data_IF_617681096664
#
_entry.id   IF_617681096664
#
_cell.length_a   1.000
_cell.length_b   1.000
_cell.length_c   1.000
_cell.angle_alpha   90.00
_cell.angle_beta   90.00
_cell.angle_gamma   90.00
#
_symmetry.space_group_name_H-M   'P 1'
#
loop_
_entity.id
_entity.type
_entity.pdbx_description
1 polymer ?
#
# COMPACT_ATOMS: atom_id res chain seq x y z
N UNK A 1 14.01 17.94 -33.64
CA UNK A 1 12.62 17.64 -33.16
C UNK A 1 12.74 17.65 -31.72
N UNK A 2 12.49 18.27 -30.74
CA UNK A 2 12.81 17.70 -29.27
C UNK A 2 11.55 16.41 -29.27
N UNK A 3 12.29 15.41 -28.04
CA UNK A 3 11.11 14.11 -27.80
C UNK A 3 10.16 14.28 -27.70
N UNK A 4 8.97 13.95 -27.86
CA UNK A 4 7.66 14.35 -27.03
C UNK A 4 7.74 14.21 -25.39
N UNK A 5 7.83 14.99 -24.52
CA UNK A 5 7.50 14.47 -23.30
C UNK A 5 6.95 13.45 -23.08
N UNK A 6 7.68 12.92 -22.26
CA UNK A 6 7.36 11.78 -21.58
C UNK A 6 6.22 11.79 -20.36
N UNK A 7 5.57 10.91 -21.27
CA UNK A 7 3.94 10.65 -20.40
C UNK A 7 4.14 10.55 -19.16
N UNK A 8 3.92 11.50 -17.86
CA UNK A 8 3.90 11.24 -16.46
C UNK A 8 3.15 10.18 -16.36
N UNK A 9 3.76 8.93 -15.62
CA UNK A 9 3.36 8.03 -15.31
C UNK A 9 3.09 7.83 -14.16
N UNK A 10 1.83 7.97 -12.94
CA UNK A 10 1.49 8.36 -11.57
C UNK A 10 1.60 6.75 -11.31
N UNK A 11 1.65 6.70 -10.17
CA UNK A 11 1.39 5.04 -9.13
C UNK A 11 0.38 5.95 -8.13
N UNK A 12 -0.42 5.16 -7.62
CA UNK A 12 -1.53 5.90 -6.22
C UNK A 12 -1.16 4.90 -5.17
N UNK A 13 -0.64 5.20 -4.07
CA UNK A 13 -0.13 4.10 -2.87
C UNK A 13 -1.64 4.64 -1.77
N UNK A 14 -2.01 3.87 -1.69
CA UNK A 14 -3.52 4.03 -0.65
C UNK A 14 -3.75 3.22 0.27
N UNK A 15 -3.47 4.04 1.49
CA UNK A 15 -3.16 3.43 3.06
C UNK A 15 -4.44 4.20 3.53
N UNK A 16 -5.52 3.06 4.36
CA UNK A 16 -5.87 3.31 4.72
C UNK A 16 -5.56 3.58 6.32
N UNK A 17 -5.41 4.40 7.15
CA UNK A 17 -4.73 4.69 8.66
C UNK A 17 -5.77 4.71 9.45
N UNK A 18 -6.14 4.86 11.19
CA UNK A 18 -6.92 4.85 12.08
C UNK A 18 -5.61 5.09 13.38
N UNK A 19 -5.60 6.14 13.80
CA UNK A 19 -4.41 6.18 14.94
C UNK A 19 -3.00 5.69 14.87
N UNK A 20 -1.96 6.13 13.58
CA UNK A 20 -1.04 5.55 13.25
C UNK A 20 0.15 6.67 13.30
N UNK A 21 -0.03 7.48 14.14
CA UNK A 21 0.78 9.29 13.84
C UNK A 21 1.92 8.39 14.43
N UNK A 22 2.61 7.34 14.90
CA UNK A 22 3.79 6.72 15.48
C UNK A 22 4.54 6.58 14.17
N UNK A 23 3.72 6.01 13.49
CA UNK A 23 4.69 4.84 12.08
C UNK A 23 4.23 5.18 10.67
N UNK A 24 3.40 6.42 10.92
CA UNK A 24 2.92 6.72 9.43
C UNK A 24 4.07 7.63 8.68
N UNK A 25 4.56 8.23 9.47
CA UNK A 25 6.00 9.23 8.92
C UNK A 25 6.65 8.32 7.92
N UNK A 26 7.07 7.34 8.49
CA UNK A 26 8.08 6.27 8.78
C UNK A 26 7.71 5.30 7.34
N UNK A 27 6.41 5.18 6.91
CA UNK A 27 5.98 4.23 6.12
C UNK A 27 5.92 5.05 4.52
N UNK A 28 5.24 6.54 4.74
CA UNK A 28 5.45 7.39 3.95
C UNK A 28 6.45 7.50 3.48
N UNK A 29 7.32 8.15 4.13
CA UNK A 29 8.90 8.05 3.85
C UNK A 29 9.49 6.83 2.85
N UNK A 30 9.48 5.64 3.14
CA UNK A 30 10.01 4.30 2.34
C UNK A 30 9.05 4.12 1.68
N UNK A 31 7.75 4.50 0.96
CA UNK A 31 7.14 4.53 0.05
C UNK A 31 7.45 5.22 -1.42
N UNK A 32 8.02 6.59 -0.77
CA UNK A 32 8.57 7.50 -1.74
C UNK A 32 9.54 7.58 -2.44
N UNK A 33 10.53 7.06 -1.19
CA UNK A 33 11.88 6.54 -1.89
C UNK A 33 12.14 5.46 -2.87
N UNK A 34 10.84 5.10 -2.83
CA UNK A 34 10.56 3.28 -3.82
C UNK A 34 10.17 4.16 -4.87
N UNK A 35 10.19 5.19 -5.29
CA UNK A 35 9.91 6.09 -6.88
C UNK A 35 10.46 5.30 -7.61
N UNK A 36 10.05 4.69 -9.01
CA UNK A 36 11.08 4.11 -9.91
C UNK A 36 11.27 5.33 -11.12
N UNK A 37 11.96 4.97 -11.39
CA UNK A 37 12.72 6.31 -12.99
C UNK A 37 11.05 6.69 -13.76
N UNK A 38 10.74 7.51 -13.88
CA UNK A 38 10.05 7.84 -14.42
C UNK A 38 8.63 7.42 -14.69
N UNK A 39 8.21 7.45 -13.18
CA UNK A 39 7.22 7.48 -11.86
C UNK A 39 7.23 8.27 -11.32
N UNK A 40 5.96 8.65 -10.84
CA UNK A 40 5.73 9.82 -9.97
C UNK A 40 4.54 9.19 -8.92
N UNK A 41 5.07 9.36 -7.88
CA UNK A 41 4.64 8.20 -6.66
C UNK A 41 3.20 8.93 -6.56
N UNK A 42 2.25 8.87 -5.95
CA UNK A 42 1.17 9.38 -5.02
C UNK A 42 0.62 8.56 -4.13
N UNK A 43 1.02 9.47 -2.78
CA UNK A 43 0.40 8.32 -1.17
C UNK A 43 -0.93 8.83 -1.08
N UNK A 44 -1.83 8.45 -1.13
CA UNK A 44 -3.54 9.01 -0.25
C UNK A 44 -3.54 8.23 0.88
N UNK A 45 -3.47 8.74 1.49
CA UNK A 45 -3.59 8.41 3.24
C UNK A 45 -5.30 8.66 2.94
N UNK A 46 -6.08 7.53 3.48
CA UNK A 46 -7.24 7.34 4.26
C UNK A 46 -7.81 7.52 5.66
N UNK A 47 -7.58 8.58 6.50
CA UNK A 47 -7.68 8.69 7.46
C UNK A 47 -9.50 8.32 8.03
N UNK A 48 -9.36 7.06 9.01
CA UNK A 48 -10.94 6.52 9.37
C UNK A 48 -10.74 7.22 11.47
N UNK A 49 -10.91 8.52 10.95
CA UNK A 49 -11.11 9.16 12.44
C UNK A 49 -10.01 8.83 13.46
N UNK A 50 -9.09 9.23 13.15
CA UNK A 50 -7.95 9.46 14.54
C UNK A 50 -7.93 9.86 14.87
N UNK A 51 -7.64 10.00 16.04
CA UNK A 51 -7.83 10.49 17.26
C UNK A 51 -5.92 11.45 18.02
N UNK A 52 -5.27 11.13 17.35
CA UNK A 52 -4.08 11.59 17.48
C UNK A 52 -3.61 12.67 16.41
N UNK A 53 -1.70 12.22 16.07
CA UNK A 53 -1.60 13.35 15.25
C UNK A 53 -1.35 12.51 13.65
N UNK A 54 -1.59 11.73 13.23
CA UNK A 54 -1.72 10.47 12.32
C UNK A 54 -1.82 11.85 10.43
N UNK A 55 -2.80 11.95 10.93
CA UNK A 55 -3.20 12.84 9.76
C UNK A 55 -2.52 14.00 9.71
N UNK A 56 -2.04 15.20 10.31
CA UNK A 56 -1.08 15.92 10.66
C UNK A 56 0.41 15.33 10.04
N UNK A 57 0.72 14.25 10.52
CA UNK A 57 2.04 13.62 10.19
C UNK A 57 2.15 13.26 8.91
N UNK A 58 0.88 12.84 8.56
CA UNK A 58 0.88 12.04 7.06
C UNK A 58 0.81 13.50 6.17
N UNK A 59 0.54 14.73 6.36
CA UNK A 59 0.56 15.68 5.30
C UNK A 59 1.70 16.24 5.19
N UNK A 60 2.27 16.24 6.91
CA UNK A 60 4.06 16.42 6.47
C UNK A 60 4.72 15.95 6.36
N UNK A 61 4.68 14.41 5.82
CA UNK A 61 4.89 13.42 5.15
C UNK A 61 4.86 13.49 3.98
N UNK A 62 4.40 14.36 2.94
CA UNK A 62 3.70 14.59 1.76
C UNK A 62 2.74 13.66 1.45
N UNK A 63 2.17 13.22 2.38
CA UNK A 63 0.81 11.98 1.51
C UNK A 63 -0.30 12.89 1.46
N UNK A 64 -1.46 12.84 0.48
CA UNK A 64 -2.65 13.82 0.55
C UNK A 64 -3.36 13.01 1.40
N UNK A 65 -4.40 13.07 2.53
CA UNK A 65 -4.81 13.29 3.26
C UNK A 65 -6.39 13.07 3.04
N UNK A 66 -7.34 11.91 3.14
CA UNK A 66 -8.80 11.69 2.61
C UNK A 66 -9.31 11.57 3.55
N UNK A 67 -10.13 12.53 4.51
CA UNK A 67 -10.85 11.60 5.89
C UNK A 67 -12.15 10.93 5.51
N UNK A 68 -12.65 9.80 6.28
CA UNK A 68 -13.67 9.24 6.15
C UNK A 68 -14.60 10.32 7.22
N UNK A 69 -16.01 10.50 6.55
CA UNK A 69 -17.00 11.02 7.59
C UNK A 69 -17.20 9.82 8.87
N UNK A 70 -16.86 10.41 9.97
CA UNK A 70 -17.42 9.95 11.11
C UNK A 70 -18.36 8.91 11.02
N UNK A 71 -17.85 7.46 11.24
CA UNK A 71 -19.00 6.47 11.69
C UNK A 71 -18.85 5.94 13.59
N UNK A 72 -19.95 5.44 14.01
CA UNK A 72 -20.02 5.36 14.91
C UNK A 72 -19.02 3.60 14.81
N UNK A 73 -19.11 2.83 13.73
CA UNK A 73 -18.35 1.39 13.72
C UNK A 73 -16.91 1.76 12.68
N UNK A 74 -16.26 3.07 12.92
CA UNK A 74 -15.05 3.27 11.95
C UNK A 74 -14.23 1.87 12.34
N UNK A 75 -13.25 1.76 11.20
CA UNK A 75 -11.95 0.83 11.67
C UNK A 75 -12.27 -0.70 10.41
N UNK A 76 -12.89 -0.11 9.56
CA UNK A 76 -12.98 -1.21 8.46
C UNK A 76 -11.98 -0.84 7.38
N UNK A 77 -10.98 -1.17 6.83
CA UNK A 77 -10.23 -1.13 5.83
C UNK A 77 -10.68 -0.83 4.50
N UNK A 78 -11.05 -1.75 4.28
CA UNK A 78 -11.81 -1.86 3.56
C UNK A 78 -12.73 -0.85 2.89
N UNK A 79 -13.26 0.13 3.66
CA UNK A 79 -13.94 1.46 3.23
C UNK A 79 -12.96 2.53 3.25
N UNK A 80 -11.84 2.24 3.80
CA UNK A 80 -10.65 2.82 3.73
C UNK A 80 -10.05 2.84 2.16
N UNK A 81 -9.82 1.61 1.88
CA UNK A 81 -9.24 1.37 0.40
C UNK A 81 -9.69 1.86 -0.49
N UNK A 82 -11.43 1.36 -0.77
CA UNK A 82 -12.36 2.44 -1.80
C UNK A 82 -12.59 3.49 -2.00
N UNK A 83 -12.33 3.93 -0.52
CA UNK A 83 -12.35 5.90 -0.46
C UNK A 83 -10.95 5.90 -1.45
N UNK A 84 -10.01 5.67 -0.97
CA UNK A 84 -8.68 5.87 -1.35
C UNK A 84 -8.50 5.62 -2.59
N UNK A 85 -9.02 4.47 -3.01
CA UNK A 85 -8.98 4.21 -4.69
C UNK A 85 -9.91 5.10 -5.73
N UNK A 86 -10.84 6.19 -5.48
CA UNK A 86 -11.92 6.94 -5.80
C UNK A 86 -11.15 8.30 -5.58
N UNK A 87 -10.21 8.76 -4.63
CA UNK A 87 -9.46 9.99 -4.70
C UNK A 87 -8.67 9.97 -5.28
N UNK A 88 -7.78 8.91 -5.42
CA UNK A 88 -6.23 8.72 -6.46
C UNK A 88 -6.22 8.94 -7.95
N UNK A 89 -5.62 9.58 -8.35
CA UNK A 89 -5.15 9.76 -9.65
C UNK A 89 -4.33 9.19 -10.32
N UNK A 90 -3.36 8.28 -9.37
CA UNK A 90 -2.49 7.16 -10.47
C UNK A 90 -3.36 5.87 -11.10
N UNK A 91 -2.19 5.44 -11.53
CA UNK A 91 -2.34 4.11 -12.49
C UNK A 91 -1.49 3.15 -12.31
N UNK A 92 -1.22 2.59 -12.04
CA UNK A 92 -2.08 1.47 -11.06
C UNK A 92 -2.22 1.89 -9.80
N UNK A 93 -3.00 1.54 -9.09
CA UNK A 93 -3.29 1.62 -7.86
C UNK A 93 -2.75 0.81 -6.93
N UNK A 94 -2.00 0.71 -6.14
CA UNK A 94 -1.81 0.22 -4.91
C UNK A 94 -2.33 -0.21 -3.30
N UNK A 95 -2.11 -0.70 -2.66
CA UNK A 95 -2.69 -0.76 -1.26
C UNK A 95 -1.77 -1.41 -0.29
N UNK A 96 -1.27 -0.34 0.83
CA UNK A 96 -0.60 -0.97 2.05
C UNK A 96 -1.33 -0.67 3.02
N UNK A 97 -0.93 -0.86 4.03
CA UNK A 97 -1.28 -1.28 5.26
C UNK A 97 -0.80 -0.14 6.02
N UNK A 98 -1.04 0.93 7.22
CA UNK A 98 -0.27 1.89 7.31
C UNK A 98 0.65 1.46 8.45
N UNK A 99 0.78 0.56 9.33
CA UNK A 99 1.59 -0.89 9.97
C UNK A 99 2.51 -1.38 9.35
N UNK A 100 2.67 -1.05 7.98
CA UNK A 100 3.15 -2.00 6.83
C UNK A 100 4.93 -1.28 6.83
N UNK A 101 5.90 -2.07 6.70
CA UNK A 101 6.68 -1.42 5.69
C UNK A 101 6.90 -2.43 4.32
N UNK A 102 7.01 -1.25 3.48
CA UNK A 102 7.67 -1.59 1.89
C UNK A 102 9.20 -2.16 1.95
N UNK A 103 9.47 -3.21 1.13
CA UNK A 103 10.48 -4.06 1.40
C UNK A 103 11.28 -3.30 0.25
N UNK A 104 12.61 -3.03 0.20
CA UNK A 104 13.51 -2.27 -1.04
C UNK A 104 12.97 -3.13 -2.21
N UNK A 105 12.78 -2.37 -3.56
CA UNK A 105 12.45 -2.45 -4.51
C UNK A 105 11.08 -3.27 -4.64
N UNK A 106 10.01 -3.18 -3.80
CA UNK A 106 9.13 -3.51 -3.62
C UNK A 106 7.76 -2.95 -4.63
N UNK A 107 8.03 -1.88 -4.42
CA UNK A 107 7.04 -0.53 -5.39
C UNK A 107 7.60 -1.33 -6.94
N UNK A 108 8.50 -1.19 -7.73
CA UNK A 108 9.30 -1.67 -8.72
C UNK A 108 9.06 -2.84 -8.97
N UNK A 109 8.69 -3.94 -8.42
CA UNK A 109 8.07 -5.27 -8.91
C UNK A 109 6.72 -5.15 -9.01
N UNK A 110 5.87 -4.72 -7.94
CA UNK A 110 4.86 -4.60 -8.63
C UNK A 110 4.70 -3.98 -9.65
N UNK A 111 4.98 -3.03 -10.38
CA UNK A 111 5.03 -2.02 -11.71
C UNK A 111 5.73 -3.10 -12.57
N UNK A 112 6.79 -3.66 -12.28
CA UNK A 112 7.05 -5.16 -13.05
C UNK A 112 6.09 -5.77 -13.65
N UNK A 113 5.31 -6.45 -12.84
CA UNK A 113 4.09 -7.27 -13.06
C UNK A 113 3.36 -6.75 -14.00
N UNK A 114 2.52 -5.58 -13.93
CA UNK A 114 1.85 -4.52 -14.87
C UNK A 114 2.69 -4.94 -16.31
N UNK A 115 3.98 -3.99 -15.98
CA UNK A 115 4.85 -3.82 -17.40
C UNK A 115 4.38 -5.16 -18.26
N UNK A 116 4.37 -6.19 -17.51
CA UNK A 116 4.21 -7.92 -17.91
C UNK A 116 2.43 -7.51 -18.35
N UNK A 117 2.09 -7.09 -18.26
CA UNK A 117 0.02 -7.45 -18.62
C UNK A 117 -0.54 -7.83 -17.59
N UNK A 118 0.18 -8.13 -16.41
CA UNK A 118 -0.73 -8.30 -15.25
C UNK A 118 -1.81 -7.08 -15.15
N UNK A 119 -3.20 -7.58 -14.50
CA UNK A 119 -4.00 -6.49 -14.76
C UNK A 119 -4.23 -6.33 -12.73
N UNK A 120 -3.64 -7.43 -12.46
CA UNK A 120 -3.79 -7.27 -10.96
C UNK A 120 -1.99 -8.05 -10.25
N UNK A 121 -1.45 -7.68 -9.15
CA UNK A 121 -0.13 -7.92 -8.80
C UNK A 121 -0.39 -8.23 -7.29
N UNK A 122 -0.26 -9.37 -6.42
CA UNK A 122 -0.45 -9.47 -5.30
C UNK A 122 1.30 -9.90 -4.86
N UNK A 123 2.06 -9.27 -3.64
CA UNK A 123 2.68 -9.29 -2.88
C UNK A 123 2.59 -9.65 -1.26
N UNK A 124 3.66 -10.53 -1.27
CA UNK A 124 3.66 -11.19 0.24
C UNK A 124 4.15 -10.21 1.16
N UNK A 125 3.84 -10.69 2.45
CA UNK A 125 4.32 -10.17 3.73
C UNK A 125 4.93 -10.70 4.46
N UNK A 126 5.83 -9.90 5.52
CA UNK A 126 7.16 -10.61 6.12
C UNK A 126 6.46 -10.19 7.67
N UNK A 127 6.64 -11.16 8.26
CA UNK A 127 6.94 -11.45 10.03
C UNK A 127 7.42 -10.30 10.86
N UNK A 128 7.08 -9.44 12.18
CA UNK A 128 7.84 -9.13 12.47
C UNK A 128 8.86 -10.15 13.17
N UNK A 129 9.81 -9.62 13.86
CA UNK A 129 10.75 -10.36 14.68
C UNK A 129 9.77 -10.58 15.90
N UNK A 130 11.03 -11.57 16.53
CA UNK A 130 10.37 -11.82 18.07
C UNK A 130 8.69 -12.75 18.29
N UNK A 131 8.12 -12.59 17.27
CA UNK A 131 6.85 -13.51 17.32
C UNK A 131 6.98 -14.76 17.86
N UNK A 132 6.62 -15.09 18.88
CA UNK A 132 6.13 -16.06 19.57
C UNK A 132 5.97 -17.58 18.70
N UNK A 133 6.65 -18.52 18.68
CA UNK A 133 6.23 -19.76 17.89
C UNK A 133 4.78 -20.36 17.64
N UNK A 134 4.20 -19.88 18.37
CA UNK A 134 2.36 -20.17 18.01
C UNK A 134 2.10 -19.17 16.92
N UNK A 135 2.43 -18.11 17.26
CA UNK A 135 1.95 -16.49 16.23
C UNK A 135 2.80 -16.58 15.08
N UNK A 136 4.31 -17.25 14.93
CA UNK A 136 4.58 -17.81 13.46
C UNK A 136 3.81 -19.07 12.67
N UNK A 137 3.06 -20.15 13.46
CA UNK A 137 2.51 -21.19 12.94
C UNK A 137 1.10 -20.87 12.65
N UNK A 138 0.35 -20.42 13.09
CA UNK A 138 -0.62 -19.76 12.74
C UNK A 138 -0.66 -19.06 11.48
N UNK A 139 0.25 -17.49 11.88
CA UNK A 139 0.42 -17.19 10.22
C UNK A 139 1.12 -18.43 8.94
N UNK A 140 1.99 -18.67 9.69
CA UNK A 140 2.28 -20.02 8.19
C UNK A 140 1.14 -20.99 7.99
N UNK A 141 0.45 -21.32 8.38
CA UNK A 141 -0.65 -22.08 8.46
C UNK A 141 -1.77 -21.73 7.53
N UNK A 142 -2.01 -20.10 8.32
CA UNK A 142 -3.25 -19.50 7.43
C UNK A 142 -3.02 -18.55 6.27
N UNK A 143 -1.57 -18.40 6.76
CA UNK A 143 -0.72 -17.23 5.30
C UNK A 143 0.47 -17.86 4.77
N UNK A 144 0.37 -19.31 4.17
CA UNK A 144 1.67 -19.63 3.72
C UNK A 144 1.82 -19.79 2.71
N UNK A 145 0.14 -19.09 1.37
CA UNK A 145 0.13 -18.99 -0.16
C UNK A 145 1.12 -17.53 0.01
N UNK A 146 1.19 -16.28 0.94
CA UNK A 146 1.64 -15.18 0.86
C UNK A 146 2.77 -14.77 1.30
N UNK A 147 3.53 -15.83 1.88
CA UNK A 147 5.10 -15.58 2.37
C UNK A 147 5.98 -15.05 1.51
N UNK A 148 7.31 -14.61 1.58
CA UNK A 148 7.58 -14.02 0.75
C UNK A 148 9.14 -14.13 0.16
N UNK A 149 9.30 -15.39 0.74
CA UNK A 149 9.65 -16.85 0.44
C UNK A 149 9.48 -17.83 -0.32
N UNK A 150 8.16 -17.55 -0.96
CA UNK A 150 7.35 -18.25 -1.80
C UNK A 150 7.21 -17.89 -3.17
N UNK A 151 7.46 -18.48 -4.41
CA UNK A 151 7.61 -18.33 -5.77
C UNK A 151 6.19 -17.76 -6.16
N UNK A 152 6.70 -17.20 -7.38
CA UNK A 152 5.87 -16.40 -8.04
C UNK A 152 4.65 -17.23 -8.68
N UNK A 153 2.98 -17.30 -8.34
CA UNK A 153 2.57 -17.99 -9.36
C UNK A 153 1.14 -17.64 -8.65
N UNK A 154 0.16 -18.12 -8.85
CA UNK A 154 -1.31 -18.42 -8.91
C UNK A 154 -1.75 -18.44 -7.12
N UNK A 155 -2.17 -17.52 -6.62
CA UNK A 155 -2.36 -17.47 -5.01
C UNK A 155 -4.13 -17.40 -5.02
N UNK A 156 -4.83 -18.68 -4.25
CA UNK A 156 -6.21 -18.77 -4.12
C UNK A 156 -6.62 -18.10 -2.96
N UNK A 157 -6.49 -17.36 -2.09
CA UNK A 157 -6.66 -16.65 -1.25
C UNK A 157 -6.04 -15.24 -1.35
N UNK A 158 -6.73 -14.36 -1.59
CA UNK A 158 -5.62 -12.39 -1.05
C UNK A 158 -5.92 -11.81 0.36
N UNK A 159 -4.48 -11.57 0.49
CA UNK A 159 -4.28 -10.93 1.75
C UNK A 159 -4.39 -9.54 1.92
N UNK A 160 -5.57 -8.92 2.12
CA UNK A 160 -5.93 -7.62 1.89
C UNK A 160 -4.67 -6.41 2.34
N UNK A 161 -3.71 -5.98 1.78
CA UNK A 161 -2.76 -4.96 2.18
C UNK A 161 -1.54 -4.84 1.63
N UNK A 162 -1.41 -5.87 0.36
CA UNK A 162 -0.36 -5.55 -0.75
C UNK A 162 -0.65 -6.49 -2.19
N UNK A 163 -1.38 -5.52 -2.60
CA UNK A 163 -1.69 -5.76 -3.68
C UNK A 163 -1.86 -4.37 -4.98
N UNK A 164 -1.77 -4.45 -5.92
CA UNK A 164 -1.79 -3.50 -6.90
C UNK A 164 -2.99 -3.92 -8.00
N UNK A 165 -3.41 -2.98 -8.63
CA UNK A 165 -4.60 -3.16 -9.68
C UNK A 165 -4.41 -2.06 -11.20
N UNK A 166 -4.93 -2.34 -11.90
CA UNK A 166 -4.88 -1.55 -12.86
C UNK A 166 -6.49 -0.48 -12.78
N UNK A 167 -6.49 0.70 -12.82
CA UNK A 167 -7.83 1.31 -13.32
C UNK A 167 -8.23 0.54 -14.89
N UNK A 168 -9.96 -0.17 -14.55
CA UNK A 168 -10.51 -0.30 -15.42
C UNK A 168 -11.30 0.52 -16.61
#
# INVERSE_FOLDING_TARGET
MPAPPAVERIVSVIVPARNEGSAIMRLIGAVLEQAPGGWTVEVVLVDDGSTDETACVARAAGARVVALDSRPNGGNPAVGRNRGALAATGDPLVFLDADCLPAPGWLAALLAGHDAGAAVVGGSLDLPDGLSPMARCDYYCGWYHVHSRRPGGEVPNHPPGNLSVRRA
#
